data_IF_283456441212
#
_entry.id   IF_283456441212
#
_cell.length_a   1.000
_cell.length_b   1.000
_cell.length_c   1.000
_cell.angle_alpha   90.00
_cell.angle_beta   90.00
_cell.angle_gamma   90.00
#
_symmetry.space_group_name_H-M   'P 1'
#
loop_
_entity.id
_entity.type
_entity.pdbx_description
1 polymer ?
#
# COMPACT_ATOMS: atom_id res chain seq x y z
N UNK A 1 -9.72 -12.91 9.58
CA UNK A 1 -8.08 -12.76 9.01
C UNK A 1 -8.68 -10.92 9.93
N UNK A 2 -7.07 -10.50 10.84
CA UNK A 2 -6.92 -9.55 11.58
C UNK A 2 -7.53 -8.46 11.23
N UNK A 3 -7.73 -8.10 9.78
CA UNK A 3 -8.05 -7.01 8.71
C UNK A 3 -8.97 -6.59 8.08
N UNK A 4 -9.74 -7.74 8.31
CA UNK A 4 -10.89 -7.91 7.71
C UNK A 4 -11.87 -6.30 7.83
N UNK A 5 -11.93 -5.58 8.85
CA UNK A 5 -12.73 -4.63 9.09
C UNK A 5 -12.24 -3.43 8.46
N UNK A 6 -10.69 -3.53 8.41
CA UNK A 6 -9.94 -2.56 7.73
C UNK A 6 -10.12 -2.73 6.17
N UNK A 7 -10.52 -4.02 5.00
CA UNK A 7 -9.93 -4.13 4.29
C UNK A 7 -11.70 -3.62 3.32
N UNK A 8 -12.51 -3.64 4.39
CA UNK A 8 -13.82 -3.22 3.87
C UNK A 8 -14.49 -1.91 4.52
N UNK A 9 -13.76 -0.88 4.61
CA UNK A 9 -13.47 0.44 4.96
C UNK A 9 -12.52 0.81 3.69
N UNK A 10 -11.70 0.07 3.38
CA UNK A 10 -11.04 0.45 1.83
C UNK A 10 -11.81 0.53 0.93
N UNK A 11 -12.11 -0.72 0.93
CA UNK A 11 -13.06 -1.13 -0.54
C UNK A 11 -14.16 0.20 -0.97
N UNK A 12 -14.46 1.13 0.74
CA UNK A 12 -15.58 2.20 0.49
C UNK A 12 -15.14 3.19 -0.46
N UNK A 13 -13.81 3.37 -0.47
CA UNK A 13 -12.58 5.23 -0.13
C UNK A 13 -12.49 4.78 -2.06
N UNK A 14 -11.67 3.15 -1.81
CA UNK A 14 -10.61 3.12 -2.86
C UNK A 14 -11.43 1.57 -4.09
N UNK A 15 -11.47 2.12 -5.34
CA UNK A 15 -12.01 1.72 -6.51
C UNK A 15 -11.22 -0.06 -6.76
N UNK A 16 -12.36 -1.28 -6.76
CA UNK A 16 -12.05 -2.14 -6.58
C UNK A 16 -10.89 -2.35 -7.56
N UNK A 17 -10.58 -2.06 -8.80
CA UNK A 17 -9.65 -1.98 -9.41
C UNK A 17 -8.24 -1.56 -9.09
N UNK A 18 -8.20 -1.09 -7.61
CA UNK A 18 -7.15 -0.22 -7.12
C UNK A 18 -6.70 -0.16 -5.66
N UNK A 19 -7.48 -1.46 -5.35
CA UNK A 19 -7.38 -2.65 -3.90
C UNK A 19 -6.83 -3.50 -4.39
N UNK A 20 -5.57 -3.72 -4.60
CA UNK A 20 -4.82 -5.52 -4.70
C UNK A 20 -5.11 -6.05 -3.47
N UNK A 21 -5.96 -7.42 -3.39
CA UNK A 21 -5.99 -8.22 -2.42
C UNK A 21 -5.43 -9.67 -2.79
N UNK A 22 -5.66 -9.59 -4.14
CA UNK A 22 -5.19 -10.71 -4.56
C UNK A 22 -3.79 -11.30 -4.51
N UNK A 23 -3.07 -12.90 -4.24
CA UNK A 23 -1.91 -13.24 -4.19
C UNK A 23 -0.99 -12.73 -5.34
N UNK A 24 -1.68 -13.23 -6.74
CA UNK A 24 -0.70 -12.33 -7.60
C UNK A 24 -0.35 -11.00 -8.22
N UNK A 25 -1.35 -10.55 -7.59
CA UNK A 25 -1.43 -8.77 -7.55
C UNK A 25 0.19 -8.62 -6.40
N UNK A 26 -0.20 -8.98 -5.38
CA UNK A 26 0.68 -9.17 -4.42
C UNK A 26 1.86 -9.35 -4.33
N UNK A 27 2.37 -10.18 -4.77
CA UNK A 27 3.65 -10.83 -5.46
C UNK A 27 4.13 -9.79 -5.60
N UNK A 28 4.27 -8.56 -6.42
CA UNK A 28 5.41 -7.46 -6.91
C UNK A 28 5.66 -6.65 -5.85
N UNK A 29 5.06 -6.73 -4.69
CA UNK A 29 5.28 -5.43 -3.49
C UNK A 29 5.63 -6.54 -2.31
N UNK A 30 6.10 -8.25 -2.28
CA UNK A 30 6.30 -8.28 -1.66
C UNK A 30 8.08 -8.10 -0.59
N UNK A 31 8.66 -7.79 -1.98
CA UNK A 31 10.07 -7.27 -1.72
C UNK A 31 10.14 -5.47 -2.27
N UNK A 32 11.27 -4.88 -1.85
CA UNK A 32 11.65 -4.04 -2.74
C UNK A 32 13.26 -4.17 -3.16
N UNK A 33 14.04 -3.67 -3.84
CA UNK A 33 15.31 -3.66 -4.09
C UNK A 33 16.27 -4.87 -3.07
N UNK A 34 15.91 -4.83 -2.19
CA UNK A 34 16.53 -5.76 -1.04
C UNK A 34 16.39 -6.84 -0.72
N UNK A 35 16.68 -7.26 -2.07
CA UNK A 35 15.78 -9.08 -2.35
C UNK A 35 15.95 -10.04 -1.10
N UNK A 36 16.83 -10.09 -0.59
CA UNK A 36 17.39 -10.75 0.71
C UNK A 36 15.89 -11.02 1.66
N UNK A 37 15.15 -9.83 1.46
CA UNK A 37 14.33 -9.74 2.78
C UNK A 37 12.52 -9.72 1.68
N UNK A 38 11.69 -10.49 2.22
CA UNK A 38 10.30 -10.20 1.82
C UNK A 38 9.27 -10.50 2.80
N UNK A 39 8.17 -9.93 2.52
CA UNK A 39 7.20 -9.69 3.43
C UNK A 39 5.48 -9.82 2.76
N UNK A 40 4.81 -10.20 3.18
CA UNK A 40 3.46 -10.02 2.81
C UNK A 40 2.54 -9.37 2.59
N UNK A 41 2.15 -8.15 2.32
CA UNK A 41 0.88 -7.15 2.94
C UNK A 41 -0.37 -7.55 2.48
N UNK A 42 -1.46 -7.15 3.79
CA UNK A 42 -2.66 -7.49 3.32
C UNK A 42 -3.51 -6.79 2.14
N UNK A 43 -3.41 -5.86 1.93
CA UNK A 43 -3.30 -5.33 0.87
C UNK A 43 -2.37 -4.32 0.50
N UNK A 44 -2.24 -3.72 -1.09
CA UNK A 44 -1.90 -2.50 -1.78
C UNK A 44 -2.95 -1.81 -2.50
N UNK A 45 -2.80 -0.13 -1.79
CA UNK A 45 -3.74 0.93 -2.52
C UNK A 45 -2.71 1.34 -3.59
N UNK A 46 -3.13 1.64 -4.83
CA UNK A 46 -3.24 2.36 -5.98
C UNK A 46 -3.35 3.86 -5.85
N UNK A 47 -2.85 4.60 -4.88
CA UNK A 47 -3.49 5.86 -5.36
C UNK A 47 -2.92 6.74 -6.04
N UNK A 48 -4.27 7.71 -6.36
CA UNK A 48 -4.43 8.56 -7.38
C UNK A 48 -4.61 9.76 -6.80
N UNK A 49 -5.31 9.68 -6.07
CA UNK A 49 -5.52 11.31 -5.24
C UNK A 49 -4.76 11.69 -3.68
N UNK A 50 -4.53 12.59 -3.38
CA UNK A 50 -4.18 13.49 -2.31
C UNK A 50 -5.60 12.84 -1.19
N UNK A 51 -6.49 13.13 -1.45
CA UNK A 51 -7.68 12.31 -0.74
C UNK A 51 -7.58 10.54 -0.23
N UNK A 52 -6.92 9.94 -1.31
CA UNK A 52 -7.19 8.55 -1.41
C UNK A 52 -6.21 8.16 -0.23
N UNK A 53 -5.04 8.60 -0.14
CA UNK A 53 -3.89 8.82 0.73
C UNK A 53 -4.19 8.79 2.08
N UNK A 54 -4.54 10.76 2.46
CA UNK A 54 -5.31 10.35 3.66
C UNK A 54 -6.48 9.87 4.22
N UNK A 55 -7.08 9.28 3.56
CA UNK A 55 -8.12 8.35 3.67
C UNK A 55 -7.42 6.73 4.37
N UNK A 56 -6.76 6.45 3.49
CA UNK A 56 -5.91 5.36 3.47
C UNK A 56 -5.39 5.13 4.95
N UNK A 57 -4.46 6.98 5.37
CA UNK A 57 -3.36 6.72 6.56
C UNK A 57 -4.63 6.43 8.01
N UNK A 58 -5.84 7.27 7.57
CA UNK A 58 -6.61 7.41 8.41
C UNK A 58 -7.57 6.34 9.07
N UNK A 59 -7.76 5.47 8.16
CA UNK A 59 -8.27 4.24 8.45
C UNK A 59 -7.19 3.49 8.83
N UNK A 60 -5.88 3.38 8.70
CA UNK A 60 -4.86 2.78 9.03
C UNK A 60 -4.63 2.97 10.40
N UNK A 61 -4.50 3.66 10.91
CA UNK A 61 -4.64 4.71 11.93
C UNK A 61 -5.56 3.94 13.31
N UNK A 62 -7.23 4.27 12.20
CA UNK A 62 -8.15 3.91 13.11
C UNK A 62 -8.27 2.30 13.31
N UNK A 63 -7.37 1.59 12.83
CA UNK A 63 -7.51 0.30 12.68
C UNK A 63 -6.60 -0.51 13.34
N UNK A 64 -5.27 0.31 13.39
CA UNK A 64 -4.14 0.03 14.48
C UNK A 64 -3.19 -0.84 13.47
N UNK A 65 -3.52 -0.82 12.05
CA UNK A 65 -2.59 -1.47 10.76
C UNK A 65 -1.95 -0.99 10.64
N UNK A 66 -0.47 -1.55 10.68
CA UNK A 66 0.44 -0.39 10.17
C UNK A 66 0.55 -0.48 8.30
N UNK A 67 1.43 0.87 8.07
CA UNK A 67 1.29 1.25 6.73
C UNK A 67 3.01 1.48 6.06
N UNK A 68 3.16 1.25 4.84
CA UNK A 68 4.66 1.90 4.41
C UNK A 68 4.22 2.27 3.15
N UNK A 69 4.56 3.36 2.94
CA UNK A 69 4.62 4.37 1.77
C UNK A 69 5.44 3.43 0.78
N UNK A 70 4.97 3.29 -0.51
CA UNK A 70 6.20 2.65 -1.75
C UNK A 70 6.18 4.11 -3.01
N UNK A 71 7.28 3.94 -3.61
CA UNK A 71 6.74 4.60 -4.60
C UNK A 71 7.77 3.39 -5.87
N UNK A 72 8.59 3.41 -6.49
CA UNK A 72 8.86 2.32 -7.88
C UNK A 72 9.21 0.84 -6.81
N UNK A 73 9.52 1.21 -5.22
CA UNK A 73 10.37 -0.12 -4.41
C UNK A 73 11.55 -0.22 -4.72
N UNK A 74 12.80 0.43 -4.91
CA UNK A 74 13.91 0.32 -5.28
C UNK A 74 14.77 0.92 -4.10
N UNK A 75 14.70 0.67 -2.87
CA UNK A 75 14.76 0.45 -1.89
C UNK A 75 16.03 -0.25 -1.80
N UNK A 76 17.42 -0.15 -1.21
CA UNK A 76 18.61 -0.96 -0.98
C UNK A 76 18.62 -1.13 0.58
N UNK A 77 17.61 -0.63 1.68
CA UNK A 77 17.82 -0.57 2.92
C UNK A 77 16.68 -1.07 3.41
N UNK A 78 15.47 -1.97 2.74
CA UNK A 78 14.55 -2.29 3.46
C UNK A 78 13.49 -1.18 3.44
N UNK A 79 13.52 0.48 2.87
CA UNK A 79 12.65 1.41 3.46
C UNK A 79 11.50 1.47 3.06
N UNK A 80 11.06 0.36 1.73
CA UNK A 80 9.71 0.04 1.21
C UNK A 80 9.46 -0.86 1.68
N UNK A 81 9.88 -2.16 2.20
CA UNK A 81 9.56 -3.33 2.39
C UNK A 81 8.34 -3.31 3.21
N UNK A 82 7.63 -4.14 2.66
CA UNK A 82 6.20 -4.24 3.27
C UNK A 82 5.79 -4.98 4.68
N UNK A 83 5.13 -4.00 5.26
CA UNK A 83 4.65 -5.53 6.90
C UNK A 83 3.78 -6.61 6.99
N UNK A 84 3.55 -7.32 7.34
CA UNK A 84 3.33 -8.19 7.02
C UNK A 84 2.15 -8.32 7.68
N UNK A 85 0.74 -8.63 6.95
CA UNK A 85 -0.75 -7.81 6.99
C UNK A 85 -0.54 -6.06 7.44
N UNK A 86 0.25 -5.95 6.78
CA UNK A 86 -0.10 -3.93 6.30
C UNK A 86 -0.34 -3.95 5.33
N UNK A 87 -0.33 -2.77 4.87
CA UNK A 87 -0.71 -1.82 4.11
C UNK A 87 0.88 -1.45 3.37
N UNK A 88 0.38 -1.23 1.75
CA UNK A 88 1.43 -0.96 0.38
C UNK A 88 0.48 0.40 -0.09
N UNK A 89 1.14 1.43 0.48
CA UNK A 89 0.02 2.55 -0.36
C UNK A 89 1.37 3.23 -1.42
N UNK A 90 1.08 2.92 -2.56
CA UNK A 90 1.95 2.82 -3.78
C UNK A 90 1.38 4.24 -4.47
N UNK A 91 2.55 4.93 -4.40
CA UNK A 91 2.39 6.80 -4.64
C UNK A 91 2.82 6.85 -6.28
N UNK A 92 3.05 5.70 -7.03
CA UNK A 92 3.56 5.67 -8.43
C UNK A 92 2.91 6.70 -9.56
N UNK A 93 1.22 6.71 -9.04
CA UNK A 93 0.23 6.85 -10.04
C UNK A 93 0.19 8.62 -9.94
N UNK A 94 0.99 9.51 -8.52
CA UNK A 94 0.73 10.54 -7.88
C UNK A 94 1.64 11.62 -9.07
N UNK A 95 1.82 11.47 -9.87
CA UNK A 95 3.48 11.84 -10.49
C UNK A 95 3.28 13.15 -11.62
N UNK A 96 2.23 13.61 -11.51
CA UNK A 96 1.84 15.21 -11.60
C UNK A 96 3.00 16.23 -11.88
N UNK A 97 3.48 16.74 -12.63
CA UNK A 97 4.28 18.28 -12.27
C UNK A 97 3.09 19.15 -12.04
N UNK A 98 3.46 19.94 -10.93
CA UNK A 98 1.98 21.18 -11.14
C UNK A 98 2.84 22.67 -11.35
N UNK A 99 4.04 22.80 -11.29
CA UNK A 99 4.51 23.63 -11.66
C UNK A 99 5.88 23.35 -12.24
N UNK A 100 6.61 24.27 -13.15
CA UNK A 100 7.95 23.98 -13.63
C UNK A 100 9.08 25.10 -13.00
#
# INVERSE_FOLDING_TARGET
MMNQPLLTALAKVIPAKRLLTQQPQLAPYESDALTAFQSRPAAVVLAESQEEVINTVRLCHQHAVPFVARGSGTSLSGGSLPIQDGIVIALNRLNRIVRL
#
